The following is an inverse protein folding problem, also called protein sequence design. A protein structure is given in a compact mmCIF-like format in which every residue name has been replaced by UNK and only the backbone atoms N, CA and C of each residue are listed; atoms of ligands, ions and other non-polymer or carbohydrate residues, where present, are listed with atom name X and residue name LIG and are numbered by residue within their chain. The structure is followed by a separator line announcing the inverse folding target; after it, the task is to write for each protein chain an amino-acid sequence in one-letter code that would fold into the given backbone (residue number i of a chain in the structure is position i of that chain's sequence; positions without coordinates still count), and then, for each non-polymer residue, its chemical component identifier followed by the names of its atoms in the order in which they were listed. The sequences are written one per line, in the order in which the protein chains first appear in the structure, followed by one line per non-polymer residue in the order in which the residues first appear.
data_IF_079269926414
#
_entry.id   IF_079269926414
#
_cell.length_a   1.000
_cell.length_b   1.000
_cell.length_c   1.000
_cell.angle_alpha   90.00
_cell.angle_beta   90.00
_cell.angle_gamma   90.00
#
_symmetry.space_group_name_H-M   'P 1'
#
loop_
_entity.id
_entity.type
_entity.pdbx_description
1 polymer ?
#
# COMPACT_ATOMS: atom_id res chain seq x y z
N UNK A 1 40.89 -51.22 35.78
CA UNK A 1 41.48 -49.93 35.67
C UNK A 1 40.37 -49.40 34.91
N UNK A 2 39.57 -48.58 35.24
CA UNK A 2 38.43 -47.42 34.27
C UNK A 2 39.16 -46.48 33.51
N UNK A 3 39.26 -46.28 32.28
CA UNK A 3 39.56 -45.21 31.33
C UNK A 3 38.20 -44.46 31.30
N UNK A 4 38.03 -42.82 31.78
CA UNK A 4 36.87 -42.28 31.51
C UNK A 4 37.11 -41.55 29.99
N UNK A 5 36.54 -41.39 29.09
CA UNK A 5 36.61 -40.25 28.14
C UNK A 5 35.67 -38.96 28.36
N UNK A 6 36.61 -37.97 28.67
CA UNK A 6 35.62 -36.47 28.42
C UNK A 6 35.06 -36.39 27.13
N UNK A 7 33.89 -35.79 27.12
CA UNK A 7 33.44 -35.09 26.00
C UNK A 7 33.35 -33.56 25.73
N UNK A 8 34.06 -32.09 25.23
CA UNK A 8 34.18 -31.26 25.66
C UNK A 8 33.23 -31.07 24.32
N UNK A 9 31.73 -30.76 24.56
CA UNK A 9 30.54 -29.89 23.73
C UNK A 9 30.84 -28.64 23.74
N UNK A 10 31.06 -27.69 23.08
CA UNK A 10 31.61 -26.54 23.33
C UNK A 10 29.68 -25.91 22.41
N UNK A 11 29.26 -25.32 22.87
CA UNK A 11 27.45 -24.46 22.81
C UNK A 11 27.93 -23.00 22.26
N UNK A 12 27.87 -23.09 21.30
CA UNK A 12 28.39 -21.71 20.32
C UNK A 12 26.64 -21.07 20.16
N UNK A 13 26.45 -20.14 20.91
CA UNK A 13 25.66 -19.29 21.23
C UNK A 13 25.50 -17.91 20.42
N UNK A 14 24.89 -18.45 18.47
CA UNK A 14 25.09 -17.10 17.69
C UNK A 14 23.92 -16.26 18.18
N UNK A 15 24.84 -14.86 18.55
CA UNK A 15 24.09 -13.82 18.42
C UNK A 15 23.52 -13.16 17.07
N UNK A 16 22.09 -13.92 17.06
CA UNK A 16 21.45 -13.54 15.64
C UNK A 16 20.80 -11.38 16.04
N UNK A 17 22.12 -10.76 15.83
CA UNK A 17 21.65 -9.39 15.17
C UNK A 17 20.37 -9.05 14.69
N UNK A 18 19.25 -8.70 15.27
CA UNK A 18 18.53 -8.06 14.61
C UNK A 18 18.39 -6.64 14.11
N UNK A 19 18.78 -6.27 12.99
CA UNK A 19 18.44 -5.27 12.40
C UNK A 19 17.52 -4.48 13.12
N UNK A 20 17.36 -3.15 13.59
CA UNK A 20 16.11 -2.18 13.81
C UNK A 20 15.41 -1.75 12.54
N UNK A 21 14.35 -2.06 12.48
CA UNK A 21 13.41 -1.52 11.15
C UNK A 21 13.29 -0.22 11.58
N UNK A 22 13.64 0.87 11.14
CA UNK A 22 12.75 2.40 11.05
C UNK A 22 11.30 2.11 11.33
N UNK A 23 10.82 2.93 12.50
CA UNK A 23 9.46 3.52 12.48
C UNK A 23 9.06 4.60 11.98
N UNK A 24 8.64 4.79 11.15
CA UNK A 24 8.31 5.99 10.52
C UNK A 24 6.78 6.70 11.12
N UNK A 25 6.48 7.71 11.44
CA UNK A 25 5.05 8.04 11.69
C UNK A 25 4.35 8.36 10.78
N UNK A 26 2.78 8.18 10.85
CA UNK A 26 2.16 8.55 9.75
C UNK A 26 1.64 9.63 9.60
N UNK A 27 1.45 10.87 8.96
CA UNK A 27 1.52 11.74 9.20
C UNK A 27 0.35 12.78 7.87
N UNK A 28 -0.91 12.99 8.05
CA UNK A 28 -1.51 14.26 7.40
C UNK A 28 -0.49 15.04 6.66
N UNK A 29 -0.50 15.37 5.44
CA UNK A 29 1.09 16.28 4.69
C UNK A 29 0.38 17.29 5.37
N UNK A 30 1.31 18.13 5.52
CA UNK A 30 1.07 19.49 5.92
C UNK A 30 2.38 20.45 5.50
N UNK A 31 1.67 21.74 4.35
CA UNK A 31 0.58 21.73 3.67
C UNK A 31 0.23 20.61 3.03
N UNK A 32 -1.52 20.43 3.43
CA UNK A 32 -1.87 19.41 2.44
C UNK A 32 -2.03 19.35 0.91
N UNK A 33 -2.13 18.13 0.62
CA UNK A 33 -2.05 17.42 -0.69
C UNK A 33 -3.37 16.74 -1.31
N UNK A 34 -3.00 16.31 -2.34
CA UNK A 34 -4.34 15.23 -2.96
C UNK A 34 -3.07 14.22 -4.13
N UNK A 35 -3.92 12.90 -4.60
CA UNK A 35 -3.34 12.01 -5.54
C UNK A 35 -4.14 11.91 -5.87
N UNK A 36 -4.08 11.85 -7.43
CA UNK A 36 -5.12 10.90 -8.45
C UNK A 36 -3.82 10.16 -9.23
N UNK A 37 -4.77 8.93 -9.95
CA UNK A 37 -3.83 8.09 -10.37
C UNK A 37 -5.11 7.24 -11.19
N UNK A 38 -4.52 6.23 -12.16
CA UNK A 38 -4.96 5.36 -12.27
C UNK A 38 -3.95 4.54 -13.17
N UNK A 39 -4.17 3.10 -13.88
CA UNK A 39 -3.96 2.36 -14.87
C UNK A 39 -3.94 0.40 -14.06
N UNK A 40 -3.08 0.18 -14.49
CA UNK A 40 -2.96 -1.34 -13.81
C UNK A 40 -2.16 -1.85 -13.28
N UNK A 41 -1.69 -2.78 -12.14
CA UNK A 41 -0.51 -3.45 -12.29
C UNK A 41 -0.77 -5.23 -12.45
N UNK A 42 0.20 -5.88 -12.35
CA UNK A 42 0.31 -7.43 -12.63
C UNK A 42 0.12 -7.92 -11.56
N UNK A 43 -0.73 -9.04 -11.28
CA UNK A 43 -1.02 -9.97 -9.95
C UNK A 43 -0.98 -11.06 -10.49
N UNK A 44 0.40 -12.15 -10.23
CA UNK A 44 0.84 -13.28 -10.67
C UNK A 44 0.49 -14.07 -9.38
N UNK A 45 0.14 -15.32 -9.59
CA UNK A 45 -0.11 -16.69 -8.62
C UNK A 45 1.01 -16.50 -7.59
N UNK A 46 0.41 -16.65 -6.35
CA UNK A 46 0.90 -16.54 -5.20
C UNK A 46 1.96 -15.16 -4.33
N UNK A 47 1.43 -14.31 -5.19
CA UNK A 47 1.86 -12.66 -4.70
C UNK A 47 0.56 -11.86 -4.01
N UNK A 48 -0.44 -12.29 -3.81
CA UNK A 48 -1.40 -11.39 -2.87
C UNK A 48 -1.51 -12.74 -1.79
N UNK A 49 -1.95 -11.69 -0.84
CA UNK A 49 -2.04 -12.53 0.41
C UNK A 49 -3.46 -13.46 0.91
N UNK A 50 -4.07 -13.90 -0.55
CA UNK A 50 -5.17 -14.59 -0.30
C UNK A 50 -5.92 -15.07 -1.77
N UNK A 51 -6.43 -16.55 -1.50
CA UNK A 51 -6.93 -17.03 -2.52
C UNK A 51 -8.06 -16.47 -3.42
N UNK A 52 -7.82 -17.09 -5.04
CA UNK A 52 -8.39 -18.02 -5.56
C UNK A 52 -6.54 -18.09 -6.36
N UNK A 53 -6.79 -19.16 -7.46
CA UNK A 53 -5.19 -18.81 -8.36
C UNK A 53 -4.87 -17.72 -9.02
N UNK A 54 -4.24 -16.51 -8.93
CA UNK A 54 -3.99 -15.88 -9.69
C UNK A 54 -3.29 -16.30 -11.17
N UNK A 55 -3.92 -15.59 -12.35
CA UNK A 55 -3.41 -16.09 -13.34
C UNK A 55 -2.51 -15.55 -14.10
N UNK A 56 -1.89 -14.03 -13.35
CA UNK A 56 -1.31 -13.33 -14.03
C UNK A 56 -1.93 -12.01 -14.78
N UNK A 57 -3.12 -12.09 -14.55
CA UNK A 57 -4.23 -10.78 -15.12
C UNK A 57 -3.83 -9.53 -14.51
N UNK A 58 -4.51 -8.96 -15.23
CA UNK A 58 -3.91 -7.01 -14.72
C UNK A 58 -5.14 -7.28 -13.60
N UNK A 59 -4.97 -6.31 -12.45
CA UNK A 59 -5.51 -5.61 -11.79
C UNK A 59 -5.91 -4.18 -12.38
N UNK A 60 -7.02 -3.59 -12.63
CA UNK A 60 -6.86 -2.12 -12.43
C UNK A 60 -7.71 -1.12 -11.43
N UNK A 61 -7.19 -0.24 -11.89
CA UNK A 61 -7.80 0.50 -10.81
C UNK A 61 -7.77 2.53 -11.03
N UNK A 62 -8.54 3.07 -10.61
CA UNK A 62 -8.94 4.63 -10.69
C UNK A 62 -8.72 5.22 -9.16
N UNK A 63 -8.63 6.10 -8.69
CA UNK A 63 -8.21 7.12 -7.79
C UNK A 63 -8.52 8.69 -7.48
N UNK A 64 -8.71 9.31 -6.63
CA UNK A 64 -8.32 10.15 -6.17
C UNK A 64 -8.46 10.43 -4.72
N UNK A 65 -7.67 11.32 -3.89
CA UNK A 65 -7.67 11.18 -2.41
C UNK A 65 -6.65 12.48 -2.05
N UNK A 66 -7.17 12.81 -0.96
CA UNK A 66 -6.28 14.18 -0.23
C UNK A 66 -7.00 14.73 1.00
N UNK A 67 -6.72 15.81 1.11
CA UNK A 67 -7.24 16.86 1.77
C UNK A 67 -8.04 17.68 1.55
N UNK A 68 -9.46 18.68 1.77
CA UNK A 68 -10.44 19.40 1.23
C UNK A 68 -10.82 20.21 2.22
N UNK A 69 -11.00 21.51 2.66
CA UNK A 69 -11.25 22.27 3.23
C UNK A 69 -11.86 21.44 4.96
N UNK A 70 -10.60 21.06 5.42
CA UNK A 70 -10.50 21.02 6.86
C UNK A 70 -10.86 18.97 7.08
N UNK A 71 -11.43 18.25 5.68
CA UNK A 71 -11.48 16.71 6.03
C UNK A 71 -10.89 16.46 4.68
N UNK A 72 -11.23 15.02 4.52
CA UNK A 72 -11.02 13.99 3.08
C UNK A 72 -11.66 14.22 2.37
N UNK A 73 -10.94 13.70 1.04
CA UNK A 73 -12.31 13.33 -0.11
C UNK A 73 -11.44 12.64 -0.98
N UNK A 74 -12.19 11.89 -1.70
CA UNK A 74 -11.81 11.34 -2.93
C UNK A 74 -12.44 9.88 -3.21
N UNK A 75 -12.17 9.06 -3.79
CA UNK A 75 -12.63 7.93 -4.25
C UNK A 75 -12.14 6.60 -4.52
N UNK A 76 -11.78 5.67 -4.72
CA UNK A 76 -10.99 4.28 -5.39
C UNK A 76 -12.53 3.20 -5.84
N UNK A 77 -11.59 3.21 -7.30
CA UNK A 77 -12.25 1.94 -8.12
C UNK A 77 -11.38 0.88 -7.84
N UNK A 78 -10.89 -0.55 -7.61
CA UNK A 78 -10.25 -1.41 -8.05
C UNK A 78 -11.03 -2.91 -8.71
N UNK A 79 -10.34 -3.33 -9.39
CA UNK A 79 -11.15 -4.68 -10.41
C UNK A 79 -9.97 -5.65 -10.55
N UNK A 80 -9.77 -6.39 -9.65
CA UNK A 80 -8.77 -7.65 -10.16
C UNK A 80 -9.36 -8.42 -10.73
N UNK A 81 -8.71 -8.51 -12.19
CA UNK A 81 -9.27 -9.73 -13.47
C UNK A 81 -9.12 -11.32 -12.94
N UNK A 82 -8.42 -11.64 -11.40
CA UNK A 82 -8.35 -12.80 -11.59
C UNK A 82 -9.22 -13.41 -10.88
N UNK A 83 -10.02 -12.60 -10.11
CA UNK A 83 -11.13 -13.55 -9.76
C UNK A 83 -11.96 -12.87 -9.22
N UNK A 84 -12.43 -11.81 -10.34
CA UNK A 84 -13.92 -10.77 -9.98
C UNK A 84 -14.18 -9.74 -9.12
N UNK A 85 -12.65 -9.56 -8.09
CA UNK A 85 -13.12 -8.94 -7.01
C UNK A 85 -12.79 -7.54 -7.57
N UNK A 86 -14.08 -6.64 -7.57
CA UNK A 86 -14.16 -5.37 -7.06
C UNK A 86 -14.43 -4.90 -6.00
N UNK A 87 -13.74 -3.26 -6.03
CA UNK A 87 -13.49 -2.78 -4.68
C UNK A 87 -14.14 -1.06 -5.07
N UNK A 88 -15.00 -0.82 -4.82
CA UNK A 88 -15.81 0.69 -5.13
C UNK A 88 -16.10 1.81 -3.88
N UNK A 89 -15.26 2.92 -3.46
CA UNK A 89 -15.50 3.72 -2.33
C UNK A 89 -15.66 5.06 -2.92
N UNK A 90 -16.44 6.02 -2.21
CA UNK A 90 -16.84 7.36 -1.91
C UNK A 90 -16.20 7.67 -0.66
N UNK A 91 -15.89 7.18 0.63
CA UNK A 91 -15.81 6.92 1.55
C UNK A 91 -14.52 7.40 2.03
N UNK A 92 -13.71 8.18 2.16
CA UNK A 92 -12.47 8.40 2.66
C UNK A 92 -11.98 9.10 4.34
N UNK A 93 -11.29 8.22 5.17
CA UNK A 93 -11.53 8.29 6.58
C UNK A 93 -9.89 8.78 6.87
N UNK A 94 -8.94 8.42 5.77
CA UNK A 94 -7.56 9.08 5.99
C UNK A 94 -7.06 9.40 4.47
N UNK A 95 -5.72 10.43 4.90
CA UNK A 95 -5.29 10.71 4.01
C UNK A 95 -4.16 10.59 4.53
N UNK A 96 -2.88 10.27 4.11
CA UNK A 96 -1.56 10.32 4.79
C UNK A 96 -0.12 10.21 4.24
N UNK A 97 0.79 10.72 4.65
CA UNK A 97 1.83 10.13 4.36
C UNK A 97 2.41 9.32 5.01
N UNK A 98 2.64 8.32 4.94
CA UNK A 98 3.14 6.88 5.56
C UNK A 98 4.85 6.76 5.82
N UNK A 99 5.42 7.80 5.46
CA UNK A 99 7.10 8.24 5.36
C UNK A 99 7.87 9.21 5.45
N UNK A 100 7.22 10.34 6.19
CA UNK A 100 7.79 11.47 5.89
C UNK A 100 9.24 11.45 5.84
N UNK A 101 9.90 12.00 5.27
CA UNK A 101 11.62 11.46 5.41
C UNK A 101 12.02 10.43 5.21
N UNK A 102 11.55 9.38 4.46
CA UNK A 102 12.16 8.57 4.18
C UNK A 102 12.87 8.27 2.53
N UNK A 103 13.80 7.24 3.08
CA UNK A 103 14.71 7.14 1.89
C UNK A 103 14.56 5.55 0.79
N UNK A 104 14.51 5.36 -0.24
CA UNK A 104 14.71 7.01 -1.32
C UNK A 104 14.05 8.21 -1.32
N UNK A 105 13.95 9.44 -1.53
CA UNK A 105 12.97 10.64 -1.85
C UNK A 105 11.70 10.34 -2.01
N UNK A 106 11.93 8.94 -3.25
CA UNK A 106 10.39 8.46 -3.78
C UNK A 106 9.50 8.23 -2.54
N UNK A 107 10.05 7.58 -1.76
CA UNK A 107 8.78 7.57 -0.35
C UNK A 107 8.60 8.46 0.20
N UNK A 108 8.82 9.42 -0.02
CA UNK A 108 8.39 10.84 0.61
C UNK A 108 6.70 11.14 -0.29
N UNK A 109 6.93 10.38 -1.59
CA UNK A 109 5.85 11.07 -2.58
C UNK A 109 4.65 9.82 -2.08
N UNK A 110 4.47 9.21 -1.09
CA UNK A 110 3.97 7.97 -0.91
C UNK A 110 2.53 8.53 -0.32
N UNK A 111 1.60 8.22 -0.33
CA UNK A 111 0.18 8.46 -0.18
C UNK A 111 -0.54 7.30 -0.20
N UNK A 112 -1.37 7.18 1.40
CA UNK A 112 -2.16 6.11 2.01
C UNK A 112 -3.21 6.80 1.83
N UNK A 113 -4.22 6.57 1.03
CA UNK A 113 -5.74 6.54 1.19
C UNK A 113 -6.62 5.58 1.81
N UNK A 114 -7.31 5.40 3.17
CA UNK A 114 -7.89 5.17 3.89
C UNK A 114 -9.45 4.91 3.59
N UNK A 115 -10.16 3.76 3.82
CA UNK A 115 -11.38 4.28 3.70
C UNK A 115 -12.25 2.95 3.89
N UNK A 116 -13.86 2.96 3.70
CA UNK A 116 -14.75 1.83 3.89
C UNK A 116 -15.35 2.07 2.53
N UNK A 117 -15.14 0.72 1.75
CA UNK A 117 -15.53 0.29 0.69
C UNK A 117 -16.74 -1.01 0.09
N UNK A 118 -17.61 -0.59 -0.52
CA UNK A 118 -18.46 -1.98 -0.69
C UNK A 118 -17.60 -2.60 -1.93
N UNK A 119 -17.96 -3.46 -1.34
CA UNK A 119 -16.65 -5.20 -2.17
C UNK A 119 -17.89 -6.32 -2.98
N UNK A 120 -17.37 -6.18 -4.16
CA UNK A 120 -18.48 -7.47 -4.75
C UNK A 120 -16.85 -8.64 -5.47
N UNK A 121 -17.54 -9.78 -5.54
CA UNK A 121 -16.75 -10.73 -6.05
C UNK A 121 -17.73 -11.38 -7.12
N UNK A 122 -17.61 -11.30 -8.32
CA UNK A 122 -18.04 -11.91 -9.58
C UNK A 122 -18.85 -11.37 -9.93
N UNK A 123 -19.14 -9.79 -9.29
CA UNK A 123 -20.16 -9.07 -9.61
C UNK A 123 -21.52 -9.30 -8.41
N UNK A 124 -21.05 -10.15 -7.65
CA UNK A 124 -21.48 -10.41 -6.24
C UNK A 124 -21.34 -9.43 -5.20
N UNK A 125 -22.38 -8.85 -4.80
CA UNK A 125 -22.05 -8.04 -3.41
C UNK A 125 -22.03 -8.88 -2.44
N UNK A 126 -20.46 -8.91 -1.57
CA UNK A 126 -19.98 -9.36 -0.55
C UNK A 126 -19.90 -8.49 0.90
N UNK A 127 -20.05 -7.24 0.96
CA UNK A 127 -19.90 -6.13 1.66
C UNK A 127 -19.52 -4.99 1.84
N UNK A 128 -19.40 -4.54 2.37
CA UNK A 128 -18.85 -3.13 3.12
C UNK A 128 -17.19 -3.22 4.09
N UNK A 129 -16.10 -2.97 3.34
CA UNK A 129 -14.61 -3.43 4.02
C UNK A 129 -13.80 -2.32 4.41
N UNK A 130 -12.89 -2.53 5.27
CA UNK A 130 -11.83 -1.56 4.99
C UNK A 130 -11.15 -2.06 4.12
N UNK A 131 -10.39 -0.31 3.11
CA UNK A 131 -9.22 -0.21 2.28
C UNK A 131 -8.05 0.27 2.92
N UNK A 132 -6.62 -0.22 2.47
CA UNK A 132 -6.14 0.86 2.37
C UNK A 132 -4.99 0.92 1.11
N UNK A 133 -4.96 1.83 0.13
CA UNK A 133 -4.04 2.03 -1.43
C UNK A 133 -2.96 3.24 -0.91
N UNK A 134 -1.71 2.55 -1.05
CA UNK A 134 -0.53 3.47 -1.14
C UNK A 134 -0.48 3.81 -3.15
N UNK A 135 -0.76 4.95 -2.69
CA UNK A 135 0.37 5.28 -4.18
C UNK A 135 1.66 6.15 -3.99
N UNK A 136 2.36 6.01 -4.77
CA UNK A 136 3.90 6.64 -5.17
C UNK A 136 3.95 7.31 -6.53
N UNK A 137 4.30 8.30 -6.32
CA UNK A 137 4.60 9.42 -7.67
C UNK A 137 5.94 9.48 -7.88
N UNK A 138 6.27 8.45 -8.89
CA UNK A 138 7.79 7.99 -8.89
C UNK A 138 8.68 8.48 -10.24
N UNK A 139 8.22 9.17 -10.85
CA UNK A 139 8.47 10.21 -12.33
C UNK A 139 9.51 11.19 -11.81
N UNK A 140 9.45 11.97 -11.28
CA UNK A 140 10.17 13.03 -10.98
C UNK A 140 11.28 13.07 -10.39
N UNK A 141 12.10 11.75 -10.25
CA UNK A 141 12.92 11.64 -8.80
C UNK A 141 14.30 10.94 -9.56
N UNK A 142 14.58 10.55 -10.70
CA UNK A 142 15.73 10.52 -11.13
C UNK A 142 15.70 10.08 -12.97
N UNK A 143 17.07 10.22 -13.78
CA UNK A 143 16.94 9.96 -14.89
C UNK A 143 17.65 8.57 -15.27
N UNK A 144 16.77 7.27 -15.77
CA UNK A 144 15.18 7.91 -16.56
C UNK A 144 14.68 7.57 -15.31
N UNK A 145 13.09 8.12 -15.53
CA UNK A 145 12.07 8.40 -14.04
C UNK A 145 11.61 6.79 -13.90
N UNK A 146 11.91 6.52 -12.93
CA UNK A 146 10.95 4.81 -12.28
C UNK A 146 9.72 5.54 -12.55
N UNK A 147 9.13 3.93 -13.09
CA UNK A 147 7.69 4.10 -12.93
C UNK A 147 6.69 4.15 -11.36
N UNK A 148 5.79 5.37 -11.48
CA UNK A 148 4.92 5.08 -10.29
C UNK A 148 4.48 3.39 -9.94
N UNK A 149 3.79 3.62 -8.49
CA UNK A 149 3.24 2.66 -7.54
C UNK A 149 2.21 2.34 -7.53
N UNK A 150 1.50 1.56 -7.04
CA UNK A 150 0.46 0.95 -7.00
C UNK A 150 0.25 0.16 -5.91
N UNK A 151 0.08 -0.15 -4.40
CA UNK A 151 -0.58 -1.13 -3.66
C UNK A 151 -2.27 -1.36 -3.16
N UNK A 152 -2.58 -2.38 -2.38
CA UNK A 152 -3.61 -2.41 -2.14
C UNK A 152 -3.81 -3.14 -0.68
N UNK A 153 -4.35 -3.16 0.37
CA UNK A 153 -5.06 -4.23 1.34
C UNK A 153 -6.51 -3.46 1.59
N UNK A 154 -7.04 -4.88 1.60
CA UNK A 154 -8.77 -4.76 1.76
C UNK A 154 -8.57 -5.32 3.33
N UNK A 155 -9.08 -4.97 4.35
CA UNK A 155 -9.26 -5.29 5.91
C UNK A 155 -11.12 -5.48 6.33
N UNK A 156 -11.42 -6.37 6.83
CA UNK A 156 -12.66 -6.46 7.59
C UNK A 156 -12.57 -5.61 8.89
N UNK A 157 -13.46 -4.83 8.56
CA UNK A 157 -14.03 -3.80 9.51
C UNK A 157 -14.91 -4.69 11.00
N UNK A 158 -14.00 -3.95 12.23
CA UNK A 158 -14.44 -4.07 13.45
C UNK A 158 -15.91 -3.58 14.06
N UNK A 159 -16.38 -4.12 15.00
CA UNK A 159 -17.94 -3.48 15.42
C UNK A 159 -17.99 -2.24 15.44
N UNK A 160 -16.81 -1.22 15.66
CA UNK A 160 -16.33 -0.04 15.52
C UNK A 160 -16.38 0.43 14.64
N UNK A 161 -15.91 -0.03 13.36
CA UNK A 161 -15.82 0.48 11.32
C UNK A 161 -14.69 0.65 11.59
N UNK A 162 -13.28 0.23 12.45
CA UNK A 162 -12.34 0.02 12.34
C UNK A 162 -11.17 -0.84 11.29
N UNK A 163 -10.16 -0.77 10.64
CA UNK A 163 -9.49 -1.71 9.71
C UNK A 163 -9.10 -2.77 10.71
N UNK A 164 -9.55 -4.11 10.73
CA UNK A 164 -9.41 -5.25 11.62
C UNK A 164 -8.23 -6.28 10.22
N UNK A 165 -8.41 -7.27 10.27
CA UNK A 165 -7.79 -8.41 10.00
C UNK A 165 -7.92 -8.16 8.22
N UNK A 166 -6.84 -8.12 7.82
CA UNK A 166 -6.29 -8.08 6.37
C UNK A 166 -6.98 -9.53 5.99
N UNK A 167 -7.60 -9.05 4.74
CA UNK A 167 -8.15 -10.42 3.43
C UNK A 167 -8.24 -10.25 2.31
N UNK A 168 -7.22 -9.43 1.92
CA UNK A 168 -6.62 -9.23 0.87
C UNK A 168 -5.07 -7.92 1.34
N UNK A 169 -4.38 -8.59 0.38
CA UNK A 169 -3.09 -7.79 0.07
C UNK A 169 -2.54 -8.02 -0.83
N UNK A 170 -2.06 -7.11 -1.88
CA UNK A 170 -1.07 -6.30 -3.05
C UNK A 170 0.04 -5.56 -2.70
N UNK A 171 1.25 -6.22 -2.51
CA UNK A 171 1.54 -4.99 -1.40
C UNK A 171 2.14 -4.01 -3.32
N UNK A 172 2.83 -3.07 -2.77
CA UNK A 172 3.01 -1.36 -3.85
C UNK A 172 3.98 -1.88 -4.58
N UNK A 173 3.33 -2.25 -5.95
CA UNK A 173 4.68 -2.73 -7.24
C UNK A 173 4.53 -1.30 -8.42
N UNK A 174 5.27 -1.92 -9.22
CA UNK A 174 5.40 -0.47 -10.18
C UNK A 174 4.12 -0.75 -10.85
N UNK A 175 3.52 0.75 -11.71
CA UNK A 175 2.35 0.36 -12.34
C UNK A 175 3.11 -0.14 -14.19
N UNK A 176 1.92 -1.23 -14.37
CA UNK A 176 2.23 -1.80 -16.10
C UNK A 176 3.63 -2.47 -16.28
N UNK A 177 4.24 -2.74 -14.89
CA UNK A 177 5.41 -3.40 -15.46
C UNK A 177 4.86 -4.55 -15.87
N UNK A 178 6.13 -5.33 -16.60
CA UNK A 178 5.80 -6.69 -17.17
C UNK A 178 6.26 -7.92 -15.88
N UNK A 179 6.63 -7.37 -15.17
CA UNK A 179 6.73 -8.84 -13.75
C UNK A 179 5.65 -8.40 -12.79
N UNK A 180 5.34 -9.21 -12.96
CA UNK A 180 4.31 -9.55 -11.31
C UNK A 180 4.87 -9.15 -10.06
N UNK A 181 6.39 -9.19 -10.02
CA UNK A 181 6.60 -9.15 -8.98
C UNK A 181 7.24 -8.14 -8.51
N UNK A 182 7.59 -6.96 -9.56
CA UNK A 182 8.34 -5.74 -10.02
C UNK A 182 8.65 -5.09 -8.50
N UNK A 183 10.00 -5.65 -8.27
CA UNK A 183 10.59 -4.20 -7.29
C UNK A 183 9.84 -3.41 -7.08
N UNK A 184 9.16 -2.45 -6.13
CA UNK A 184 9.17 -0.95 -6.14
C UNK A 184 10.33 -0.49 -6.05
N UNK A 185 11.39 -0.53 -5.35
CA UNK A 185 12.83 -0.45 -5.73
C UNK A 185 13.60 -0.06 -6.87
N UNK A 186 12.69 -1.24 -8.04
CA UNK A 186 13.35 -0.79 -9.14
C UNK A 186 12.50 -0.61 -10.80
N UNK A 187 11.65 0.03 -10.70
CA UNK A 187 10.81 0.16 -11.92
C UNK A 187 11.33 0.91 -12.77
N UNK A 188 11.57 -0.45 -13.80
CA UNK A 188 12.02 0.01 -15.23
C UNK A 188 10.82 0.96 -16.05
N UNK A 189 11.96 1.59 -16.15
CA UNK A 189 11.00 2.66 -17.48
C UNK A 189 11.09 2.17 -18.39
N UNK A 190 11.25 1.31 -18.91
CA UNK A 190 11.03 0.62 -20.63
C UNK A 190 9.57 -0.12 -20.12
N UNK A 191 8.86 -0.04 -19.16
CA UNK A 191 7.60 -1.08 -19.50
C UNK A 191 6.57 -0.33 -20.32
N UNK A 192 6.02 -0.72 -21.51
CA UNK A 192 5.25 0.02 -21.86
C UNK A 192 3.54 -0.27 -21.38
N UNK A 193 3.40 -0.43 -20.47
CA UNK A 193 2.11 -0.23 -20.58
C UNK A 193 2.21 0.87 -19.59
N UNK A 194 0.29 1.37 -19.72
CA UNK A 194 -0.09 2.78 -19.17
C UNK A 194 -0.80 2.99 -17.95
N UNK A 195 -0.60 3.82 -17.35
CA UNK A 195 -1.02 4.29 -15.75
C UNK A 195 0.12 5.19 -15.61
N UNK A 196 -0.86 6.26 -14.32
CA UNK A 196 0.04 7.34 -14.19
C UNK A 196 -0.41 7.38 -12.15
N UNK A 197 0.74 8.11 -11.47
CA UNK A 197 0.33 8.62 -10.58
C UNK A 197 0.71 10.00 -10.52
N UNK A 198 -0.16 11.14 -10.35
CA UNK A 198 -0.10 12.27 -9.97
C UNK A 198 0.19 12.87 -8.22
N UNK A 199 1.02 13.26 -7.89
CA UNK A 199 1.06 14.14 -6.83
C UNK A 199 1.00 15.88 -6.84
N UNK A 200 -0.44 16.28 -6.91
CA UNK A 200 -0.63 17.00 -6.76
C UNK A 200 -0.51 18.33 -5.89
N UNK A 201 0.67 19.31 -5.60
CA UNK A 201 0.82 19.81 -4.59
C UNK A 201 -0.64 21.22 -4.23
N UNK A 202 -0.39 21.20 -2.91
CA UNK A 202 -1.31 22.21 -2.25
C UNK A 202 -1.32 23.20 -2.72
N UNK A 203 -2.85 23.61 -2.81
CA UNK A 203 -3.50 25.06 -2.57
C UNK A 203 -4.19 25.23 -1.51
N UNK A 204 -4.50 26.42 -1.25
CA UNK A 204 -5.67 26.93 -0.07
C UNK A 204 -6.65 26.34 0.29
N UNK A 205 -7.29 25.09 -0.80
CA UNK A 205 -8.42 24.57 -0.37
C UNK A 205 -7.92 23.26 0.24
N UNK A 206 -6.75 23.00 -0.11
CA UNK A 206 -6.09 21.19 0.22
C UNK A 206 -5.47 21.56 1.82
N UNK A 207 -7.01 21.44 2.94
CA UNK A 207 -6.69 22.23 4.20
C UNK A 207 -7.12 20.65 4.97
N UNK A 208 -6.48 20.24 5.70
CA UNK A 208 -6.94 18.42 6.21
C UNK A 208 -7.69 18.69 7.50
N UNK A 209 -7.59 17.49 7.98
CA UNK A 209 -7.83 17.84 9.54
C UNK A 209 -6.51 17.14 10.21
N UNK A 210 -6.09 17.12 11.70
CA UNK A 210 -5.09 16.37 12.24
C UNK A 210 -5.69 15.12 12.58
N UNK A 211 -4.68 14.04 12.22
CA UNK A 211 -5.05 12.57 13.05
C UNK A 211 -3.69 12.13 13.62
N UNK A 212 -4.03 11.78 14.71
CA UNK A 212 -3.25 10.86 15.64
C UNK A 212 -3.09 10.08 14.96
N UNK A 213 -1.49 9.01 15.58
CA UNK A 213 -1.41 7.86 14.87
C UNK A 213 -2.00 6.56 15.18
N UNK A 214 -3.08 6.44 16.41
CA UNK A 214 -3.94 5.88 16.51
C UNK A 214 -5.38 5.88 15.97
N UNK A 215 -5.70 6.87 14.99
CA UNK A 215 -6.74 6.90 14.80
C UNK A 215 -6.01 7.10 13.36
N UNK A 216 -5.49 7.00 12.60
CA UNK A 216 -4.81 6.43 11.11
C UNK A 216 -4.66 4.64 11.56
N UNK A 217 -4.08 4.51 12.41
CA UNK A 217 -4.19 2.74 12.97
C UNK A 217 -5.48 2.45 12.84
N UNK A 218 -6.53 2.97 13.35
CA UNK A 218 -8.00 2.34 13.09
C UNK A 218 -8.10 3.05 11.52
N UNK A 219 -8.35 3.75 11.25
CA UNK A 219 -8.36 3.95 9.64
C UNK A 219 -8.28 2.85 8.70
N UNK A 220 -6.70 2.98 8.74
CA UNK A 220 -5.85 2.22 7.80
C UNK A 220 -5.81 1.12 7.80
N UNK A 221 -5.29 0.46 9.39
CA UNK A 221 -5.13 -0.83 9.41
C UNK A 221 -3.69 -1.21 9.29
N UNK A 222 -3.19 -2.69 8.79
CA UNK A 222 -1.79 -2.74 8.84
C UNK A 222 -0.85 -1.69 8.28
N UNK A 223 0.46 -1.74 8.17
CA UNK A 223 1.20 -0.79 6.89
C UNK A 223 1.91 -1.90 6.81
N UNK A 224 1.91 -3.11 5.86
CA UNK A 224 2.49 -3.78 5.28
C UNK A 224 2.52 -4.11 3.48
N UNK A 225 1.82 -2.65 3.01
CA UNK A 225 2.14 -2.17 1.51
C UNK A 225 3.78 -2.09 1.05
N UNK A 226 4.62 -1.85 2.25
CA UNK A 226 5.76 -1.63 1.38
C UNK A 226 6.35 -0.34 0.26
N UNK A 227 7.50 -0.39 -0.26
CA UNK A 227 8.00 0.90 -0.93
C UNK A 227 8.80 0.35 -2.22
#
# INVERSE_FOLDING_TARGET
MLAATLLAGGLLLGLQASRPTPVYSHEVPSPCDFTTGGGFILIAPGTASSPPPETGQKANFGLVGGCKNGGFFGHLNYVDNNNGLHVSSDTITAYVNPCPGCAPPAANNARDICGAADVSIQGSPVGTFAFRVRTIDAEQQSSPPPKDKFGIHIHQLDSSGNAGNTLYLVQTRCLASDSPTGNARTCSAVNPGGGDIELHKHNPSNTGPSLSEQQVTAACGADDLGY
#
